data_IF_852755376165
#
_entry.id   IF_852755376165
#
_cell.length_a   1.000
_cell.length_b   1.000
_cell.length_c   1.000
_cell.angle_alpha   90.00
_cell.angle_beta   90.00
_cell.angle_gamma   90.00
#
_symmetry.space_group_name_H-M   'P 1'
#
loop_
_entity.id
_entity.type
_entity.pdbx_description
1 polymer ?
#
# COMPACT_ATOMS: atom_id res chain seq x y z
N UNK A 1 -14.27 13.26 20.92
CA UNK A 1 -14.93 12.39 21.18
C UNK A 1 -15.20 12.60 23.02
N UNK A 2 -15.69 13.17 24.23
CA UNK A 2 -15.56 13.69 25.37
C UNK A 2 -16.57 11.99 26.28
N UNK A 3 -16.14 11.34 27.24
CA UNK A 3 -16.69 10.70 27.94
C UNK A 3 -17.91 11.06 28.58
N UNK A 4 -18.01 12.14 28.59
CA UNK A 4 -19.77 12.98 29.11
C UNK A 4 -20.46 13.06 28.26
N UNK A 5 -20.27 12.93 26.78
CA UNK A 5 -21.62 12.49 25.52
C UNK A 5 -21.34 10.89 25.32
N UNK A 6 -20.76 10.01 26.19
CA UNK A 6 -21.36 8.52 26.36
C UNK A 6 -22.09 7.60 27.07
N UNK A 7 -23.32 7.39 26.83
CA UNK A 7 -23.97 6.85 27.81
C UNK A 7 -24.47 5.34 27.31
N UNK A 8 -25.01 4.35 28.24
CA UNK A 8 -24.76 3.07 28.18
C UNK A 8 -26.40 2.95 27.89
N UNK A 9 -27.35 2.89 27.34
CA UNK A 9 -28.97 2.27 27.10
C UNK A 9 -29.22 1.02 28.22
N UNK A 10 -30.51 1.39 28.41
CA UNK A 10 -30.97 0.28 29.47
C UNK A 10 -30.88 -1.07 29.11
N UNK A 11 -30.51 -1.28 27.27
CA UNK A 11 -30.69 -2.51 26.87
C UNK A 11 -28.84 -2.67 26.00
N UNK A 12 -28.41 -2.41 27.23
CA UNK A 12 -26.63 -2.40 26.53
C UNK A 12 -26.18 -1.94 25.48
N UNK A 13 -26.78 -0.86 25.08
CA UNK A 13 -26.72 -0.21 23.74
C UNK A 13 -25.65 1.04 23.96
N UNK A 14 -24.88 1.32 23.03
CA UNK A 14 -23.98 2.72 23.45
C UNK A 14 -24.58 3.51 22.25
N UNK A 15 -24.68 4.99 23.43
CA UNK A 15 -25.11 5.82 23.05
C UNK A 15 -24.50 7.06 22.93
N UNK A 16 -23.89 7.73 21.93
CA UNK A 16 -23.47 9.01 21.67
C UNK A 16 -24.34 10.44 21.35
N UNK A 17 -24.25 11.47 22.22
CA UNK A 17 -25.01 12.73 22.49
C UNK A 17 -24.46 13.59 21.09
N UNK A 18 -23.04 13.86 21.50
CA UNK A 18 -22.12 15.14 20.87
C UNK A 18 -21.64 14.92 19.62
N UNK A 19 -21.64 15.13 18.22
CA UNK A 19 -20.99 15.31 17.35
C UNK A 19 -20.79 16.58 16.47
N UNK A 20 -20.40 17.59 17.44
CA UNK A 20 -19.68 18.66 17.23
C UNK A 20 -18.68 18.79 16.91
N UNK A 21 -17.61 18.03 16.61
CA UNK A 21 -16.03 17.74 16.23
C UNK A 21 -16.06 16.65 15.64
N UNK A 22 -16.74 16.39 14.11
CA UNK A 22 -16.17 15.30 13.24
C UNK A 22 -15.42 15.66 12.31
N UNK A 23 -14.33 15.01 12.16
CA UNK A 23 -13.84 14.93 10.60
C UNK A 23 -14.10 13.97 9.70
N UNK A 24 -13.23 14.40 8.31
CA UNK A 24 -13.77 13.25 7.59
C UNK A 24 -12.69 12.91 6.86
N UNK A 25 -12.29 11.67 6.93
CA UNK A 25 -11.32 11.05 6.37
C UNK A 25 -11.94 10.50 4.64
N UNK A 26 -10.84 11.00 3.65
CA UNK A 26 -10.75 10.50 2.18
C UNK A 26 -10.52 9.17 2.22
N UNK A 27 -10.83 8.64 0.87
CA UNK A 27 -9.97 6.70 0.72
C UNK A 27 -8.67 7.00 0.87
N UNK A 28 -8.00 7.85 0.99
CA UNK A 28 -6.31 7.95 1.29
C UNK A 28 -6.00 8.14 2.75
N UNK A 29 -6.84 8.48 3.18
CA UNK A 29 -6.41 8.79 4.71
C UNK A 29 -6.71 7.41 5.41
N UNK A 30 -7.71 6.51 4.53
CA UNK A 30 -8.53 5.16 5.60
C UNK A 30 -7.25 4.31 4.92
N UNK A 31 -7.02 4.51 3.98
CA UNK A 31 -5.53 3.34 3.60
C UNK A 31 -4.63 3.15 3.69
N UNK A 32 -4.04 4.91 4.23
CA UNK A 32 -3.04 5.03 4.86
C UNK A 32 -3.07 4.59 6.59
N UNK A 33 -4.30 4.98 7.25
CA UNK A 33 -4.54 4.53 8.48
C UNK A 33 -4.53 2.91 8.68
N UNK A 34 -5.23 2.08 7.74
CA UNK A 34 -5.28 1.16 8.01
C UNK A 34 -4.08 0.20 7.46
N UNK A 35 -3.31 0.64 6.77
CA UNK A 35 -1.79 0.25 6.41
C UNK A 35 -1.17 0.52 7.58
N UNK A 36 -0.69 1.34 8.10
CA UNK A 36 0.22 1.62 8.77
C UNK A 36 -0.46 1.24 10.32
N UNK A 37 -1.29 1.19 10.88
CA UNK A 37 -2.12 0.53 12.27
C UNK A 37 -1.87 -0.94 11.75
N UNK A 38 -2.21 -2.25 10.59
CA UNK A 38 -1.84 -3.08 10.49
C UNK A 38 -0.52 -3.61 10.87
N UNK A 39 0.39 -2.69 10.28
CA UNK A 39 2.19 -3.29 10.37
C UNK A 39 2.35 -3.00 11.22
N UNK A 40 1.57 -1.71 12.27
CA UNK A 40 2.10 -1.40 13.62
C UNK A 40 1.73 -2.52 14.66
N UNK A 41 0.52 -3.17 14.42
CA UNK A 41 0.27 -4.28 15.01
C UNK A 41 0.65 -5.67 14.93
N UNK A 42 1.14 -5.84 13.72
CA UNK A 42 1.79 -6.92 13.06
C UNK A 42 3.51 -6.60 13.51
N UNK A 43 3.86 -5.49 14.51
CA UNK A 43 5.41 -5.28 14.30
C UNK A 43 6.38 -5.10 13.42
N UNK A 44 5.44 -5.08 12.13
CA UNK A 44 5.93 -4.25 11.06
C UNK A 44 6.79 -2.84 10.70
N UNK A 45 7.82 -2.83 11.47
CA UNK A 45 8.05 -1.29 11.89
C UNK A 45 8.27 -0.66 10.38
N UNK A 46 9.45 -1.74 9.52
CA UNK A 46 9.22 -1.46 8.06
C UNK A 46 8.20 -0.89 7.14
N UNK A 47 6.88 -1.62 7.50
CA UNK A 47 5.65 -1.94 7.10
C UNK A 47 5.31 0.24 7.09
N UNK A 48 5.20 0.11 8.75
CA UNK A 48 5.17 1.28 9.49
C UNK A 48 5.59 2.58 8.59
N UNK A 49 7.36 2.37 8.59
CA UNK A 49 7.62 3.17 7.52
C UNK A 49 7.54 3.80 5.86
N UNK A 50 6.99 2.25 5.33
CA UNK A 50 6.60 2.82 3.87
C UNK A 50 5.31 3.12 4.00
N UNK A 51 4.10 3.02 4.96
CA UNK A 51 3.12 3.80 5.05
C UNK A 51 2.61 5.10 4.90
N UNK A 52 3.79 5.47 5.82
CA UNK A 52 4.20 7.46 5.37
C UNK A 52 4.79 7.45 4.50
N UNK A 53 5.65 6.95 3.64
CA UNK A 53 6.50 6.82 2.64
C UNK A 53 5.32 6.82 0.95
N UNK A 54 4.25 5.71 1.40
CA UNK A 54 3.58 5.67 0.28
C UNK A 54 2.32 6.89 0.51
N UNK A 55 2.10 7.54 1.47
CA UNK A 55 0.90 8.45 1.97
C UNK A 55 1.62 9.80 0.66
N UNK A 56 2.64 10.02 0.42
CA UNK A 56 3.07 11.17 -0.50
C UNK A 56 3.31 12.55 0.28
N UNK A 57 3.14 12.24 1.49
CA UNK A 57 3.66 13.49 2.49
C UNK A 57 5.12 13.75 2.41
N UNK A 58 6.08 12.96 2.16
CA UNK A 58 7.25 13.28 2.71
C UNK A 58 8.23 13.49 0.98
N UNK A 59 9.17 13.96 1.46
CA UNK A 59 10.40 14.49 0.36
C UNK A 59 11.12 12.98 0.48
N UNK A 60 12.58 13.17 -0.30
CA UNK A 60 13.66 12.12 0.14
C UNK A 60 13.91 12.21 1.68
N UNK A 61 13.56 10.62 1.91
CA UNK A 61 13.56 10.16 3.51
C UNK A 61 14.79 9.01 3.61
N UNK A 62 15.63 9.08 4.88
CA UNK A 62 16.65 8.00 4.92
C UNK A 62 15.32 6.63 5.73
N UNK A 63 14.31 6.01 5.15
CA UNK A 63 13.19 4.86 4.94
C UNK A 63 14.36 3.82 6.99
N UNK A 64 15.33 3.73 6.75
CA UNK A 64 16.15 2.84 7.46
C UNK A 64 16.07 3.62 8.87
N UNK A 65 16.58 4.77 8.65
CA UNK A 65 16.05 5.88 9.87
C UNK A 65 15.29 5.91 10.52
N UNK A 66 14.34 6.37 9.80
CA UNK A 66 12.61 6.06 10.32
C UNK A 66 12.23 4.73 10.88
N UNK A 67 13.06 4.03 9.84
CA UNK A 67 12.00 2.23 10.81
C UNK A 67 12.76 2.61 11.81
N UNK A 68 14.23 2.53 11.94
CA UNK A 68 14.50 2.55 13.69
C UNK A 68 13.85 3.43 14.11
N UNK A 69 13.60 4.48 14.00
CA UNK A 69 12.99 5.43 15.18
C UNK A 69 11.98 4.99 15.03
N UNK A 70 10.86 4.78 14.22
CA UNK A 70 9.50 3.97 15.17
C UNK A 70 9.64 2.62 15.65
N UNK A 71 10.77 1.99 15.33
CA UNK A 71 10.99 0.67 16.41
C UNK A 71 11.69 1.32 17.54
N UNK A 72 12.06 1.95 18.21
CA UNK A 72 12.19 2.54 19.33
C UNK A 72 10.94 3.50 20.06
N UNK A 73 10.08 4.13 19.08
CA UNK A 73 8.88 3.73 19.86
C UNK A 73 7.99 2.83 20.06
N UNK A 74 7.74 2.33 19.29
CA UNK A 74 6.95 0.92 19.62
C UNK A 74 7.41 -0.31 20.40
N UNK A 75 8.30 -0.65 20.23
CA UNK A 75 9.43 -1.48 21.48
C UNK A 75 8.76 -1.57 22.44
N UNK A 76 8.36 -0.48 23.10
CA UNK A 76 8.23 -0.41 24.94
C UNK A 76 6.76 -1.07 25.19
N UNK A 77 5.92 -1.09 24.36
CA UNK A 77 4.82 -1.13 24.67
C UNK A 77 3.89 -2.79 24.42
N UNK A 78 4.49 -3.11 23.42
CA UNK A 78 4.01 -4.62 22.62
C UNK A 78 3.86 -5.53 23.96
N UNK A 79 2.40 -5.94 23.81
CA UNK A 79 2.07 -7.05 24.94
C UNK A 79 2.21 -6.35 26.09
N UNK A 80 1.21 -5.23 26.48
CA UNK A 80 1.26 -4.31 27.52
C UNK A 80 0.08 -4.05 27.64
N UNK A 81 -0.68 -3.92 28.50
CA UNK A 81 -2.42 -3.62 28.79
C UNK A 81 -2.40 -2.43 28.84
N UNK A 82 -3.64 -1.43 29.15
CA UNK A 82 -4.01 -0.13 29.14
C UNK A 82 -3.59 0.59 30.22
N UNK A 83 -3.62 0.08 31.52
CA UNK A 83 -2.69 0.38 32.34
C UNK A 83 -1.47 1.03 32.56
N UNK A 84 -0.77 0.27 31.87
CA UNK A 84 0.78 0.11 31.50
C UNK A 84 1.51 1.12 30.61
N UNK A 85 0.87 1.33 29.37
CA UNK A 85 0.75 1.92 28.35
C UNK A 85 -0.31 2.99 27.69
N UNK A 86 -0.23 4.35 26.93
CA UNK A 86 -0.85 5.07 26.49
C UNK A 86 -0.52 4.86 24.93
N UNK A 87 -1.72 4.17 24.36
CA UNK A 87 -1.76 4.07 22.40
C UNK A 87 -2.02 5.27 21.84
N UNK A 88 -2.67 6.09 22.99
CA UNK A 88 -2.99 7.70 22.29
C UNK A 88 -1.86 8.36 22.09
N UNK A 89 -0.61 8.63 23.17
CA UNK A 89 0.24 9.01 23.16
C UNK A 89 0.98 8.19 21.96
N UNK A 90 1.73 7.24 22.07
CA UNK A 90 2.18 6.74 21.15
C UNK A 90 1.92 6.93 19.11
N UNK A 91 0.60 7.19 18.95
CA UNK A 91 0.21 7.12 18.10
C UNK A 91 0.60 9.19 17.75
N UNK A 92 0.44 9.63 19.03
CA UNK A 92 1.02 10.62 18.96
C UNK A 92 2.62 11.11 18.55
N UNK A 93 3.37 10.28 19.24
CA UNK A 93 4.78 9.89 19.19
C UNK A 93 5.63 9.44 17.84
N UNK A 94 4.48 8.89 17.07
CA UNK A 94 5.12 8.08 15.87
C UNK A 94 4.63 9.49 14.58
N UNK A 95 3.77 10.36 14.96
CA UNK A 95 3.12 11.61 14.19
C UNK A 95 4.30 12.62 14.33
N UNK A 96 5.10 12.71 15.53
CA UNK A 96 5.70 14.03 16.29
C UNK A 96 7.07 13.32 15.14
N UNK A 97 7.53 12.10 15.27
CA UNK A 97 8.96 11.86 14.69
C UNK A 97 8.49 11.97 13.04
N UNK A 98 7.80 11.72 12.59
CA UNK A 98 7.50 11.72 11.11
C UNK A 98 7.52 13.06 10.57
N UNK A 99 7.30 14.18 11.30
CA UNK A 99 7.60 15.64 11.45
C UNK A 99 8.78 15.65 11.39
N UNK A 100 9.56 14.86 12.07
CA UNK A 100 11.51 14.91 12.51
C UNK A 100 12.01 14.78 11.32
N UNK A 101 11.15 13.99 10.57
CA UNK A 101 11.72 13.29 9.19
C UNK A 101 10.99 14.34 8.41
N UNK A 102 10.32 15.57 8.14
CA UNK A 102 9.96 16.33 7.23
C UNK A 102 8.48 15.68 6.69
N UNK A 103 8.06 14.95 6.72
CA UNK A 103 6.65 14.77 6.69
C UNK A 103 5.43 15.11 7.31
N UNK A 104 4.59 15.80 6.43
CA UNK A 104 3.71 16.73 6.46
C UNK A 104 2.63 15.60 6.76
N UNK A 105 2.21 15.58 8.37
CA UNK A 105 1.06 15.15 8.63
C UNK A 105 -0.20 16.02 8.25
N UNK A 106 -1.37 15.30 8.08
CA UNK A 106 -2.39 15.97 7.60
C UNK A 106 -3.30 16.15 9.16
N UNK A 107 -4.04 17.48 9.39
CA UNK A 107 -4.53 18.06 10.37
C UNK A 107 -6.07 16.89 10.61
N UNK A 108 -6.50 16.35 9.71
CA UNK A 108 -7.61 14.70 10.23
C UNK A 108 -7.14 14.14 11.24
N UNK A 109 -5.81 13.21 10.94
CA UNK A 109 -5.05 12.68 11.57
C UNK A 109 -4.87 12.77 12.75
N UNK A 110 -4.64 14.27 13.08
CA UNK A 110 -4.13 14.80 14.53
C UNK A 110 -5.32 14.82 15.39
N UNK A 111 -6.95 14.72 14.66
CA UNK A 111 -8.28 15.51 14.96
C UNK A 111 -8.41 13.33 15.53
N UNK A 112 -8.45 12.73 15.09
CA UNK A 112 -8.06 10.95 15.19
C UNK A 112 -7.65 10.93 16.47
N UNK A 113 -6.18 11.05 16.48
CA UNK A 113 -5.32 10.74 17.57
C UNK A 113 -5.69 11.68 18.48
N UNK A 114 -6.51 12.57 19.00
CA UNK A 114 -6.92 13.41 19.50
C UNK A 114 -8.31 12.45 20.47
N UNK A 115 -8.97 11.55 19.18
CA UNK A 115 -10.17 11.10 19.89
C UNK A 115 -9.51 9.68 20.32
N UNK A 116 -8.36 9.33 20.18
CA UNK A 116 -7.97 7.88 20.51
C UNK A 116 -8.04 8.19 22.03
N UNK A 117 -7.48 9.23 22.01
CA UNK A 117 -6.43 9.52 23.80
C UNK A 117 -8.11 9.82 24.22
N UNK A 118 -8.86 10.31 24.01
CA UNK A 118 -9.68 10.65 25.17
C UNK A 118 -10.92 9.15 25.12
N UNK A 119 -10.61 8.45 24.26
CA UNK A 119 -11.23 7.01 24.56
C UNK A 119 -10.19 6.17 25.24
N UNK A 120 -9.60 6.23 25.39
CA UNK A 120 -8.19 5.50 26.39
C UNK A 120 -8.42 5.66 27.04
N UNK A 121 -8.62 6.85 27.56
CA UNK A 121 -8.73 7.82 28.71
C UNK A 121 -10.19 7.05 29.65
N UNK A 122 -11.07 7.03 28.75
CA UNK A 122 -12.36 6.00 29.11
C UNK A 122 -11.88 5.11 29.65
N UNK A 123 -11.39 4.35 28.39
CA UNK A 123 -10.87 2.47 28.58
C UNK A 123 -10.27 2.32 29.74
N UNK A 124 -9.33 3.51 29.97
CA UNK A 124 -8.54 2.80 31.27
C UNK A 124 -9.52 3.27 32.33
N UNK A 125 -10.42 3.79 32.46
CA UNK A 125 -11.20 4.07 33.84
C UNK A 125 -12.32 2.77 33.71
N UNK A 126 -12.60 1.98 32.69
CA UNK A 126 -13.68 1.22 32.48
C UNK A 126 -13.48 -0.57 32.15
N UNK A 127 -11.70 -0.11 31.79
CA UNK A 127 -11.31 -1.74 31.55
C UNK A 127 -9.61 -1.53 31.60
N UNK A 128 -9.19 -1.03 32.85
CA UNK A 128 -7.51 -0.92 32.82
C UNK A 128 -7.01 -2.27 32.23
N UNK A 129 -7.42 -3.40 32.36
CA UNK A 129 -6.67 -4.19 32.09
C UNK A 129 -7.06 -4.89 30.44
N UNK A 130 -7.60 -4.13 29.68
CA UNK A 130 -7.59 -4.33 28.37
C UNK A 130 -6.28 -4.67 27.51
N UNK A 131 -5.91 -5.75 26.73
CA UNK A 131 -4.92 -5.63 25.73
C UNK A 131 -5.19 -5.14 24.63
N UNK A 132 -5.09 -3.92 23.86
CA UNK A 132 -5.54 -3.22 22.80
C UNK A 132 -4.81 -4.43 21.67
N UNK A 133 -3.42 -5.45 21.74
CA UNK A 133 -3.37 -5.97 20.56
C UNK A 133 -4.24 -7.40 20.34
N UNK A 134 -4.51 -7.71 21.18
CA UNK A 134 -5.39 -8.95 21.42
C UNK A 134 -7.11 -8.56 20.90
N UNK A 135 -7.52 -7.38 20.88
CA UNK A 135 -9.31 -6.78 20.52
C UNK A 135 -9.17 -6.12 19.39
N UNK A 136 -7.80 -5.34 18.88
CA UNK A 136 -8.05 -4.34 17.86
C UNK A 136 -7.66 -5.03 16.64
N UNK A 137 -6.73 -6.11 16.68
CA UNK A 137 -6.59 -6.72 15.70
C UNK A 137 -7.32 -7.33 14.65
N UNK A 138 -8.36 -7.90 15.30
CA UNK A 138 -8.97 -8.55 14.15
C UNK A 138 -10.39 -7.55 13.95
N UNK A 139 -10.70 -6.93 14.24
CA UNK A 139 -11.49 -5.48 13.57
C UNK A 139 -10.53 -5.05 12.98
N UNK A 140 -9.13 -4.73 12.72
CA UNK A 140 -8.30 -4.53 11.78
C UNK A 140 -8.58 -5.57 10.88
N UNK A 141 -8.15 -6.54 10.66
CA UNK A 141 -7.55 -7.98 9.39
C UNK A 141 -9.54 -7.76 9.11
N UNK A 142 -10.37 -7.48 9.98
CA UNK A 142 -11.64 -7.55 9.04
C UNK A 142 -12.23 -6.15 8.25
N UNK A 143 -11.73 -4.74 8.65
CA UNK A 143 -11.79 -3.95 7.74
C UNK A 143 -10.84 -3.90 6.94
N UNK A 144 -9.70 -4.58 6.74
CA UNK A 144 -8.54 -4.44 5.94
C UNK A 144 -9.67 -5.34 4.69
N UNK A 145 -10.11 -6.82 5.10
CA UNK A 145 -10.68 -7.47 4.19
C UNK A 145 -11.66 -7.04 3.41
N UNK A 146 -12.70 -6.03 4.29
CA UNK A 146 -13.52 -5.12 3.84
C UNK A 146 -13.11 -4.21 2.76
N UNK A 147 -12.33 -3.94 2.87
CA UNK A 147 -11.31 -2.46 2.05
C UNK A 147 -10.57 -3.18 0.62
N UNK A 148 -9.85 -4.59 1.21
CA UNK A 148 -9.48 -4.73 -0.26
C UNK A 148 -10.58 -5.79 -0.92
N UNK A 149 -11.58 -6.11 -0.33
CA UNK A 149 -12.85 -6.71 -1.18
C UNK A 149 -12.76 -6.72 -2.56
N UNK A 150 -12.49 -7.41 -3.19
CA UNK A 150 -12.42 -7.81 -4.92
C UNK A 150 -13.80 -7.27 -5.52
N UNK A 151 -14.61 -7.51 -4.37
CA UNK A 151 -16.03 -7.50 -5.29
C UNK A 151 -16.12 -5.69 -5.11
N UNK A 152 -15.53 -4.38 -4.29
CA UNK A 152 -15.28 -3.08 -4.29
C UNK A 152 -14.42 -2.43 -5.70
N UNK A 153 -13.25 -3.64 -5.43
CA UNK A 153 -12.16 -3.32 -6.88
C UNK A 153 -13.20 -3.65 -8.34
N UNK A 154 -13.56 -4.37 -8.12
CA UNK A 154 -14.50 -4.68 -9.39
C UNK A 154 -15.47 -3.73 -9.27
N UNK A 155 -16.47 -2.85 -8.67
CA UNK A 155 -17.05 -1.97 -9.08
C UNK A 155 -16.68 -0.54 -8.72
N UNK A 156 -15.03 -0.59 -8.64
CA UNK A 156 -14.48 0.74 -8.97
C UNK A 156 -14.20 0.77 -10.05
N UNK A 157 -13.09 -0.64 -10.74
CA UNK A 157 -13.22 -0.66 -11.90
C UNK A 157 -14.32 -0.92 -12.98
N UNK A 158 -15.37 -0.98 -12.68
CA UNK A 158 -16.54 -1.01 -13.50
C UNK A 158 -17.13 0.63 -13.89
N UNK A 159 -17.01 1.29 -12.65
CA UNK A 159 -17.28 2.70 -13.02
C UNK A 159 -16.58 3.45 -13.83
N UNK A 160 -15.10 3.08 -13.51
CA UNK A 160 -14.05 3.73 -13.97
C UNK A 160 -13.68 3.43 -15.82
N UNK A 161 -14.36 2.39 -15.66
CA UNK A 161 -14.04 1.36 -17.49
C UNK A 161 -15.05 2.27 -18.71
N UNK A 162 -15.66 3.24 -18.10
CA UNK A 162 -15.86 3.87 -19.76
C UNK A 162 -15.40 4.94 -19.69
N UNK A 163 -14.54 5.43 -18.66
CA UNK A 163 -13.18 6.33 -18.94
C UNK A 163 -12.26 5.99 -19.72
N UNK A 164 -11.85 5.25 -19.12
CA UNK A 164 -10.91 4.41 -19.77
C UNK A 164 -11.10 3.81 -21.20
N UNK A 165 -11.48 3.45 -21.42
CA UNK A 165 -12.68 2.99 -22.40
C UNK A 165 -12.15 3.86 -23.71
N UNK A 166 -12.76 5.31 -23.37
CA UNK A 166 -12.29 6.37 -23.93
C UNK A 166 -10.95 7.17 -24.06
N UNK A 167 -10.05 6.77 -23.34
CA UNK A 167 -8.51 7.07 -23.64
C UNK A 167 -7.88 5.76 -23.94
N UNK A 168 -8.27 5.09 -24.25
CA UNK A 168 -7.41 3.72 -24.97
C UNK A 168 -7.11 4.12 -25.98
N UNK A 169 -8.05 4.81 -27.33
CA UNK A 169 -7.50 5.43 -28.95
C UNK A 169 -6.12 6.36 -28.99
N UNK A 170 -5.94 6.79 -27.04
CA UNK A 170 -4.92 7.43 -26.88
C UNK A 170 -3.85 6.87 -26.14
N UNK A 171 -3.44 5.67 -25.84
CA UNK A 171 -2.80 5.15 -25.15
C UNK A 171 -1.51 4.13 -26.06
N UNK A 172 -2.18 4.16 -27.47
CA UNK A 172 -0.75 4.38 -28.39
C UNK A 172 0.37 5.66 -28.37
N UNK A 173 -0.37 6.33 -29.18
CA UNK A 173 0.52 7.27 -29.04
C UNK A 173 1.02 7.63 -27.56
N UNK A 174 0.68 7.95 -26.30
CA UNK A 174 1.00 7.89 -25.17
C UNK A 174 2.24 7.27 -24.97
N UNK A 175 2.04 6.02 -25.36
CA UNK A 175 3.19 4.68 -24.76
C UNK A 175 4.40 5.11 -26.05
N UNK A 176 3.88 5.50 -27.42
CA UNK A 176 5.31 6.08 -28.66
C UNK A 176 5.79 7.31 -27.73
N UNK A 177 5.18 7.99 -27.28
CA UNK A 177 5.62 9.44 -26.71
C UNK A 177 6.46 9.05 -25.60
N UNK A 178 6.11 8.47 -24.36
CA UNK A 178 6.91 7.82 -23.92
C UNK A 178 7.99 7.23 -23.91
N UNK A 179 7.94 6.14 -24.95
CA UNK A 179 9.23 5.28 -25.70
C UNK A 179 10.12 6.14 -25.98
N UNK A 180 9.40 7.27 -26.72
CA UNK A 180 10.24 8.21 -27.68
C UNK A 180 11.27 9.20 -26.82
N UNK A 181 10.03 9.96 -25.72
CA UNK A 181 10.99 10.26 -24.05
C UNK A 181 12.31 9.91 -24.04
N UNK A 182 11.90 8.44 -23.53
CA UNK A 182 13.18 7.69 -22.95
C UNK A 182 14.27 7.98 -23.42
N UNK A 183 13.66 7.22 -25.08
CA UNK A 183 14.94 6.93 -26.23
C UNK A 183 15.73 8.68 -26.27
N UNK A 184 14.96 9.85 -26.42
CA UNK A 184 15.83 11.47 -26.12
C UNK A 184 16.22 11.53 -24.69
N UNK A 185 15.32 10.75 -23.63
CA UNK A 185 16.66 10.96 -22.49
C UNK A 185 17.64 10.18 -22.50
N UNK A 186 18.30 9.19 -23.09
CA UNK A 186 18.81 8.28 -23.57
C UNK A 186 19.89 9.45 -24.37
N UNK A 187 19.74 9.79 -25.13
CA UNK A 187 20.65 10.36 -25.97
C UNK A 187 21.15 12.07 -25.19
N UNK A 188 20.28 12.54 -24.38
CA UNK A 188 20.59 13.86 -23.43
C UNK A 188 21.38 12.88 -22.58
N UNK A 189 21.59 11.59 -21.26
CA UNK A 189 22.93 10.84 -20.66
C UNK A 189 23.60 10.62 -21.70
N UNK A 190 24.15 10.98 -22.99
CA UNK A 190 25.69 11.10 -23.55
C UNK A 190 26.78 11.71 -23.25
N UNK A 191 26.59 12.63 -22.21
CA UNK A 191 27.48 14.03 -21.44
C UNK A 191 28.14 13.12 -20.11
N UNK A 192 27.87 12.02 -19.83
CA UNK A 192 27.98 10.89 -18.24
C UNK A 192 28.57 9.74 -18.62
N UNK A 193 29.80 9.68 -19.56
CA UNK A 193 30.70 9.39 -19.40
C UNK A 193 30.29 7.24 -18.98
N UNK A 194 31.10 6.86 -19.56
CA UNK A 194 31.63 5.03 -19.50
C UNK A 194 31.41 4.38 -18.62
N UNK A 195 30.88 4.39 -17.72
CA UNK A 195 30.42 3.16 -16.64
C UNK A 195 29.38 3.31 -16.46
N UNK A 196 28.39 3.70 -17.14
CA UNK A 196 26.69 3.55 -16.85
C UNK A 196 26.11 2.99 -18.05
N UNK A 197 27.06 2.49 -19.02
CA UNK A 197 26.71 2.14 -20.84
C UNK A 197 26.68 0.61 -20.49
N UNK A 198 27.70 -0.18 -19.66
CA UNK A 198 27.39 -1.53 -19.00
C UNK A 198 26.63 -2.20 -18.28
N UNK A 199 26.33 -1.24 -17.10
CA UNK A 199 25.03 -2.02 -16.59
C UNK A 199 23.60 -1.19 -17.37
N UNK A 200 23.68 -0.65 -18.30
CA UNK A 200 22.02 -0.34 -19.06
C UNK A 200 22.08 -1.33 -20.00
N UNK A 201 23.64 -1.86 -20.62
CA UNK A 201 23.33 -2.98 -21.25
C UNK A 201 23.10 -4.02 -20.53
N UNK A 202 23.23 -4.49 -19.23
CA UNK A 202 23.14 -5.52 -18.67
C UNK A 202 21.78 -5.58 -18.44
N UNK A 203 21.08 -4.44 -17.60
CA UNK A 203 19.45 -4.64 -17.54
C UNK A 203 19.03 -4.87 -18.85
N UNK A 204 19.23 -3.72 -19.89
CA UNK A 204 18.58 -4.06 -21.15
C UNK A 204 18.84 -5.54 -21.62
N UNK A 205 19.48 -6.36 -21.57
CA UNK A 205 20.03 -7.72 -22.08
C UNK A 205 19.45 -8.66 -20.91
N UNK A 206 19.31 -8.29 -19.86
CA UNK A 206 18.36 -9.33 -18.54
C UNK A 206 16.95 -8.79 -18.96
N UNK A 207 16.38 -7.67 -19.16
CA UNK A 207 15.39 -7.19 -19.21
C UNK A 207 14.80 -7.61 -20.47
N UNK A 208 15.28 -7.86 -21.67
CA UNK A 208 14.80 -8.58 -22.62
C UNK A 208 14.81 -9.83 -22.64
N UNK A 209 15.84 -10.71 -21.99
CA UNK A 209 15.67 -11.99 -21.38
C UNK A 209 14.66 -12.41 -20.74
N UNK A 210 14.22 -11.76 -19.52
CA UNK A 210 13.29 -12.36 -18.85
C UNK A 210 11.93 -11.81 -19.63
N UNK A 211 12.24 -10.87 -20.37
CA UNK A 211 10.55 -10.52 -21.30
C UNK A 211 9.90 -11.92 -22.04
N UNK A 212 10.95 -12.18 -23.05
CA UNK A 212 11.36 -13.17 -23.58
C UNK A 212 10.91 -14.46 -22.91
N UNK A 213 11.44 -14.96 -22.21
CA UNK A 213 11.24 -16.21 -21.21
C UNK A 213 9.83 -16.26 -21.15
N UNK A 214 9.11 -15.14 -20.28
CA UNK A 214 7.97 -15.01 -19.92
C UNK A 214 7.09 -15.14 -21.04
N UNK A 215 7.09 -14.49 -22.12
CA UNK A 215 6.57 -14.68 -23.49
C UNK A 215 6.57 -16.37 -24.15
N UNK A 216 7.66 -16.43 -24.13
CA UNK A 216 8.06 -18.13 -24.25
C UNK A 216 6.97 -18.95 -23.65
N UNK A 217 6.95 -18.81 -22.09
CA UNK A 217 6.56 -19.92 -21.11
C UNK A 217 5.11 -19.59 -21.49
N UNK A 218 4.32 -18.30 -21.30
CA UNK A 218 2.81 -18.18 -21.76
C UNK A 218 2.16 -18.81 -23.25
N UNK A 219 3.34 -18.81 -24.57
CA UNK A 219 2.95 -19.49 -25.74
C UNK A 219 3.15 -21.12 -25.51
N UNK A 220 3.83 -21.60 -24.58
CA UNK A 220 3.81 -22.84 -24.80
C UNK A 220 2.66 -24.00 -23.41
N UNK A 221 2.12 -22.77 -22.87
CA UNK A 221 1.19 -22.52 -21.80
C UNK A 221 -0.22 -22.96 -22.70
N UNK A 222 -0.23 -21.77 -23.86
CA UNK A 222 -1.40 -21.74 -24.82
C UNK A 222 -1.12 -22.80 -26.07
N UNK A 223 -0.13 -23.20 -26.20
CA UNK A 223 0.03 -24.66 -27.42
C UNK A 223 -0.51 -25.56 -26.79
N UNK A 224 -0.29 -26.28 -25.22
CA UNK A 224 -0.77 -27.24 -24.67
C UNK A 224 -2.34 -26.92 -25.03
N UNK A 225 -2.81 -25.85 -24.63
CA UNK A 225 -4.15 -25.36 -24.16
C UNK A 225 -5.32 -25.75 -25.60
N UNK A 226 -4.33 -24.96 -26.93
CA UNK A 226 -4.97 -25.83 -27.81
C UNK A 226 -4.51 -26.72 -28.84
N UNK A 227 -4.38 -27.52 -28.34
CA UNK A 227 -3.75 -28.89 -28.86
C UNK A 227 -4.66 -29.83 -28.16
N UNK A 228 -5.42 -29.46 -26.84
CA UNK A 228 -6.63 -30.56 -26.54
C UNK A 228 -7.55 -30.04 -27.60
N UNK A 229 -8.02 -29.11 -28.25
CA UNK A 229 -9.22 -28.99 -28.99
C UNK A 229 -8.81 -29.05 -30.58
N UNK A 230 -8.15 -29.93 -30.78
CA UNK A 230 -7.56 -30.63 -32.03
C UNK A 230 -7.35 -29.35 -33.27
N UNK A 231 -6.66 -28.62 -32.66
CA UNK A 231 -6.56 -27.34 -33.59
C UNK A 231 -4.37 -27.31 -33.50
N UNK A 232 -4.09 -28.38 -34.56
CA UNK A 232 -2.90 -28.89 -34.68
C UNK A 232 -2.01 -28.26 -35.39
N UNK A 233 -3.09 -27.47 -36.26
CA UNK A 233 -1.79 -26.15 -37.35
C UNK A 233 -1.67 -24.99 -36.04
N UNK A 234 -2.52 -24.81 -35.33
CA UNK A 234 -1.90 -23.86 -34.17
C UNK A 234 -1.40 -24.04 -32.89
N UNK A 235 -1.10 -25.05 -32.76
CA UNK A 235 -0.38 -26.42 -31.84
C UNK A 235 1.46 -25.78 -32.24
N UNK A 236 1.37 -26.13 -33.64
CA UNK A 236 2.76 -26.31 -34.71
C UNK A 236 3.28 -24.80 -34.43
N UNK A 237 2.21 -23.95 -35.32
CA UNK A 237 2.56 -22.29 -35.03
C UNK A 237 3.22 -21.81 -33.45
N UNK A 238 2.61 -21.98 -32.81
CA UNK A 238 2.58 -21.43 -31.08
C UNK A 238 3.81 -22.35 -31.08
N UNK A 239 3.76 -23.28 -30.78
CA UNK A 239 5.33 -23.99 -30.46
C UNK A 239 6.69 -23.00 -31.18
N UNK A 240 6.19 -23.09 -32.70
CA UNK A 240 7.47 -22.45 -33.38
C UNK A 240 7.65 -21.41 -32.73
N UNK A 241 7.20 -20.18 -32.62
CA UNK A 241 7.07 -18.76 -32.55
C UNK A 241 7.68 -19.10 -30.77
N UNK A 242 7.20 -19.91 -29.92
CA UNK A 242 7.81 -20.05 -28.82
C UNK A 242 9.39 -20.68 -28.67
N UNK A 243 9.42 -21.04 -29.16
CA UNK A 243 11.36 -21.34 -29.92
C UNK A 243 11.96 -20.52 -30.34
N UNK A 244 11.41 -19.63 -31.19
CA UNK A 244 12.15 -18.24 -31.65
C UNK A 244 12.26 -17.69 -30.51
N UNK A 245 11.58 -17.25 -29.66
CA UNK A 245 11.35 -16.10 -28.16
C UNK A 245 12.50 -17.06 -27.23
N UNK A 246 12.47 -18.15 -27.12
CA UNK A 246 13.29 -19.00 -26.11
C UNK A 246 14.90 -19.08 -26.94
N UNK A 247 14.98 -19.10 -27.96
CA UNK A 247 16.72 -18.80 -28.23
C UNK A 247 17.25 -17.07 -28.21
N UNK A 248 16.24 -16.76 -28.63
CA UNK A 248 16.43 -14.92 -28.53
C UNK A 248 16.44 -15.10 -26.87
N UNK A 249 16.06 -15.53 -25.88
CA UNK A 249 15.97 -15.70 -24.71
C UNK A 249 17.44 -16.09 -24.19
N UNK A 250 18.43 -16.37 -24.91
CA UNK A 250 19.22 -17.47 -24.60
C UNK A 250 20.67 -16.66 -24.52
#
# INVERSE_FOLDING_TARGET
MHPGNIFVGKNDNYIGVDFGIMGVLDESDKDFLVTMLLAFFNQDYRGVAQAYVDAGWTGEIDVQAFERAIGRICAPMFEKSLDEISFGQVLMDLMAEAKNFNITVQPQLLLLDKTLLNIEGLGRQLYPKLDLWATAKPFLEDLVKEQYNMKKTFEKLQEKAPKLLKEIPELPGLLLNALKKIERMKDINGLYDKQTDTLVKQLKDNANRQTSAIFAGTLVILAGILSINESWLASGIAVAVALVFWVKSR
#
